data_IF_099930294460
#
_entry.id   IF_099930294460
#
_cell.length_a   1.000
_cell.length_b   1.000
_cell.length_c   1.000
_cell.angle_alpha   90.00
_cell.angle_beta   90.00
_cell.angle_gamma   90.00
#
_symmetry.space_group_name_H-M   'P 1'
#
loop_
_entity.id
_entity.type
_entity.pdbx_description
1 polymer ?
#
# COMPACT_ATOMS: atom_id res chain seq x y z
N UNK A 1 -17.73 -9.20 -80.68
CA UNK A 1 -17.82 -7.78 -79.64
C UNK A 1 -18.75 -7.82 -78.41
N UNK A 2 -17.85 -8.96 -77.42
CA UNK A 2 -18.81 -8.80 -75.71
C UNK A 2 -17.73 -7.88 -75.00
N UNK A 3 -18.18 -7.03 -74.30
CA UNK A 3 -17.66 -6.03 -73.17
C UNK A 3 -17.57 -7.15 -72.20
N UNK A 4 -16.45 -7.35 -71.41
CA UNK A 4 -16.81 -7.85 -69.81
C UNK A 4 -16.58 -6.81 -69.09
N UNK A 5 -17.34 -6.66 -68.85
CA UNK A 5 -17.19 -5.81 -67.26
C UNK A 5 -17.15 -6.31 -65.86
N UNK A 6 -15.52 -6.12 -65.73
CA UNK A 6 -14.92 -6.74 -64.61
C UNK A 6 -15.55 -5.60 -63.41
N UNK A 7 -16.61 -6.15 -62.57
CA UNK A 7 -16.88 -5.81 -61.26
C UNK A 7 -16.18 -6.02 -59.72
N UNK A 8 -15.26 -4.93 -59.93
CA UNK A 8 -14.56 -5.30 -58.71
C UNK A 8 -14.95 -4.96 -57.27
N UNK A 9 -15.35 -5.78 -56.89
CA UNK A 9 -15.60 -5.85 -55.52
C UNK A 9 -14.90 -5.52 -54.05
N UNK A 10 -14.73 -4.24 -53.81
CA UNK A 10 -13.67 -3.63 -52.80
C UNK A 10 -14.94 -4.05 -51.24
N UNK A 11 -13.89 -5.22 -50.90
CA UNK A 11 -13.88 -5.19 -49.27
C UNK A 11 -13.43 -4.68 -48.69
N UNK A 12 -14.30 -3.75 -48.17
CA UNK A 12 -13.70 -3.05 -46.85
C UNK A 12 -13.68 -3.74 -45.51
N UNK A 13 -12.65 -3.94 -45.38
CA UNK A 13 -12.77 -4.47 -43.81
C UNK A 13 -12.21 -3.51 -43.09
N UNK A 14 -13.59 -3.61 -42.45
CA UNK A 14 -13.79 -2.24 -41.25
C UNK A 14 -12.58 -3.29 -39.84
N UNK A 15 -11.32 -2.54 -39.81
CA UNK A 15 -11.19 -2.79 -38.72
C UNK A 15 -11.58 -2.39 -37.41
N UNK A 16 -12.36 -3.03 -36.53
CA UNK A 16 -12.84 -2.51 -35.43
C UNK A 16 -11.74 -2.36 -34.53
N UNK A 17 -10.93 -1.09 -34.53
CA UNK A 17 -10.28 -1.03 -33.05
C UNK A 17 -10.76 -1.49 -31.91
N UNK A 18 -10.42 -2.43 -31.32
CA UNK A 18 -10.96 -2.10 -29.42
C UNK A 18 -10.04 -1.41 -28.74
N UNK A 19 -10.38 -0.30 -29.12
CA UNK A 19 -9.57 0.38 -27.69
C UNK A 19 -10.35 -0.20 -26.43
N UNK A 20 -9.28 -1.49 -25.89
CA UNK A 20 -9.52 -1.83 -24.54
C UNK A 20 -9.11 -0.40 -23.77
N UNK A 21 -9.98 0.49 -23.58
CA UNK A 21 -9.66 1.59 -22.21
C UNK A 21 -8.80 0.40 -20.75
N UNK A 22 -8.13 -0.04 -20.49
CA UNK A 22 -8.02 -0.46 -19.48
C UNK A 22 -8.00 1.24 -18.36
N UNK A 23 -8.69 0.89 -17.51
CA UNK A 23 -9.03 1.88 -16.41
C UNK A 23 -7.74 1.28 -15.56
N UNK A 24 -6.44 1.92 -16.01
CA UNK A 24 -5.64 2.08 -14.75
C UNK A 24 -6.32 1.68 -13.63
N UNK A 25 -6.41 1.35 -12.45
CA UNK A 25 -6.61 1.29 -11.12
C UNK A 25 -5.15 2.13 -10.99
N UNK A 26 -5.99 3.15 -10.37
CA UNK A 26 -5.22 4.24 -10.17
C UNK A 26 -5.15 3.43 -7.81
N UNK A 27 -3.77 2.82 -7.99
CA UNK A 27 -3.77 2.29 -6.59
C UNK A 27 -3.14 3.15 -5.34
N UNK A 28 -3.38 3.25 -4.49
CA UNK A 28 -3.30 4.29 -3.77
C UNK A 28 -1.63 4.29 -3.56
N UNK A 29 -0.79 5.42 -3.50
CA UNK A 29 0.40 5.79 -3.91
C UNK A 29 0.90 5.31 -2.26
N UNK A 30 0.91 3.85 -1.92
CA UNK A 30 1.20 3.83 -0.54
C UNK A 30 2.91 4.02 -0.50
N UNK A 31 3.83 3.83 -1.09
CA UNK A 31 5.06 4.25 -1.19
C UNK A 31 5.72 5.28 -0.50
N UNK A 32 6.52 5.54 0.18
CA UNK A 32 7.02 6.78 1.25
C UNK A 32 7.12 6.25 2.35
N UNK A 33 7.05 7.84 3.29
CA UNK A 33 7.26 7.21 4.79
C UNK A 33 6.25 8.17 5.19
N UNK A 34 6.17 7.06 6.63
CA UNK A 34 4.73 7.42 7.37
C UNK A 34 4.80 7.80 8.83
N UNK A 35 3.85 8.45 9.72
CA UNK A 35 3.78 8.25 11.02
C UNK A 35 2.08 8.37 11.61
N UNK A 36 2.53 7.10 12.52
CA UNK A 36 0.71 6.83 13.26
C UNK A 36 0.43 8.10 13.70
N UNK A 37 -0.91 8.05 13.66
CA UNK A 37 -1.69 9.17 14.20
C UNK A 37 -2.43 8.34 15.22
N UNK A 38 -3.09 7.24 15.01
CA UNK A 38 -4.12 6.69 15.89
C UNK A 38 -4.34 5.44 15.54
N UNK A 39 -4.84 4.37 16.65
CA UNK A 39 -5.30 3.17 16.10
C UNK A 39 -6.06 3.13 16.88
N UNK A 40 -7.54 2.43 16.15
CA UNK A 40 -8.65 2.04 16.52
C UNK A 40 -9.12 0.89 16.96
N UNK A 41 -9.32 -0.09 17.95
CA UNK A 41 -9.72 -1.22 18.32
C UNK A 41 -10.83 -1.19 18.27
N UNK A 42 -11.56 -2.53 18.43
CA UNK A 42 -13.35 -2.22 18.91
C UNK A 42 -13.31 -1.98 20.23
N UNK A 43 -12.41 -2.09 21.51
CA UNK A 43 -12.40 -1.91 22.69
C UNK A 43 -11.97 -0.53 22.85
N UNK A 44 -10.71 0.05 22.01
CA UNK A 44 -10.74 1.66 22.57
C UNK A 44 -9.63 2.23 21.51
N UNK A 45 -9.46 3.62 21.46
CA UNK A 45 -9.26 4.64 20.65
C UNK A 45 -8.00 5.26 21.40
N UNK A 46 -6.53 4.51 20.63
CA UNK A 46 -5.25 4.57 21.39
C UNK A 46 -4.49 5.94 20.64
N UNK A 47 -3.99 6.55 21.02
CA UNK A 47 -3.95 7.86 20.40
C UNK A 47 -2.03 7.20 20.14
N UNK A 48 -1.50 8.58 19.35
CA UNK A 48 0.18 8.21 19.40
C UNK A 48 1.70 8.20 20.80
N UNK A 49 0.87 8.85 21.96
CA UNK A 49 1.41 9.43 23.09
C UNK A 49 1.19 7.59 23.26
N UNK A 50 0.89 6.21 23.37
CA UNK A 50 0.84 5.24 24.13
C UNK A 50 1.63 3.80 22.62
N UNK A 51 1.76 4.05 21.38
CA UNK A 51 2.29 3.50 20.50
C UNK A 51 2.79 5.07 19.45
N UNK A 52 4.23 4.58 18.85
CA UNK A 52 4.68 5.35 17.98
C UNK A 52 5.27 4.46 16.93
N UNK A 53 4.92 5.33 15.52
CA UNK A 53 5.39 3.93 14.69
C UNK A 53 5.65 4.83 13.34
N UNK A 54 6.46 4.26 12.98
CA UNK A 54 7.01 5.18 11.59
C UNK A 54 7.03 3.78 10.48
N UNK A 55 6.28 3.77 9.19
CA UNK A 55 6.33 3.09 8.37
C UNK A 55 7.11 3.81 7.41
N UNK A 56 8.24 3.47 6.56
CA UNK A 56 8.69 3.49 5.40
C UNK A 56 8.49 2.26 4.22
N UNK A 57 8.00 2.62 2.84
CA UNK A 57 7.37 1.86 2.16
C UNK A 57 8.52 2.30 0.74
N UNK A 58 9.27 1.41 0.55
CA UNK A 58 10.34 1.41 -0.89
C UNK A 58 9.52 1.25 -2.14
N UNK A 59 9.97 2.08 -2.96
CA UNK A 59 8.95 1.77 -4.62
C UNK A 59 9.27 -0.04 -4.58
N UNK A 60 10.92 -0.83 -4.08
CA UNK A 60 11.28 -1.94 -4.79
C UNK A 60 10.62 -2.86 -4.13
N UNK A 61 9.68 -2.58 -3.42
CA UNK A 61 9.01 -3.75 -2.69
C UNK A 61 9.25 -3.99 -0.98
N UNK A 62 10.75 -3.17 -0.51
CA UNK A 62 10.54 -3.50 1.08
C UNK A 62 9.93 -2.20 1.72
N UNK A 63 10.12 -2.55 2.60
CA UNK A 63 9.27 -1.82 4.02
C UNK A 63 10.66 -2.30 5.45
N UNK A 64 10.63 -1.11 5.96
CA UNK A 64 10.88 -1.30 7.36
C UNK A 64 9.63 -0.14 8.38
N UNK A 65 9.86 -0.65 9.67
CA UNK A 65 8.92 -0.28 10.36
C UNK A 65 9.73 -0.15 11.73
N UNK A 66 9.46 1.10 12.48
CA UNK A 66 9.79 1.74 13.60
C UNK A 66 8.88 1.82 14.68
N UNK A 67 8.83 0.73 15.48
CA UNK A 67 7.93 0.72 16.77
C UNK A 67 8.44 1.06 18.10
N UNK A 68 7.65 1.97 18.67
CA UNK A 68 8.14 2.05 20.09
C UNK A 68 6.37 2.55 21.12
N UNK A 69 6.36 1.14 21.76
CA UNK A 69 5.25 1.40 23.20
C UNK A 69 5.96 2.40 24.00
N UNK A 70 4.98 2.97 24.79
CA UNK A 70 4.74 4.01 25.48
C UNK A 70 5.97 3.85 26.86
N UNK A 71 6.32 2.50 27.37
CA UNK A 71 6.92 1.37 28.20
C UNK A 71 8.25 1.43 27.92
N UNK A 72 8.29 1.67 26.10
CA UNK A 72 9.87 1.26 25.88
C UNK A 72 10.66 2.74 25.60
N UNK A 73 12.03 1.71 26.13
CA UNK A 73 12.91 3.11 25.99
C UNK A 73 13.56 2.98 24.37
N UNK A 74 12.81 2.51 23.57
CA UNK A 74 13.77 2.35 22.43
C UNK A 74 12.60 2.25 20.70
N UNK A 75 12.82 2.46 19.66
CA UNK A 75 12.32 1.62 18.66
C UNK A 75 12.70 0.83 18.58
N UNK A 76 12.10 -0.63 18.03
CA UNK A 76 12.24 -1.76 17.94
C UNK A 76 11.89 -1.75 15.87
N UNK A 77 13.06 -1.78 15.43
CA UNK A 77 13.04 -1.91 13.74
C UNK A 77 12.68 -3.27 13.26
N UNK A 78 11.65 -3.41 12.63
CA UNK A 78 10.94 -4.24 11.36
C UNK A 78 11.87 -4.20 10.07
N UNK A 79 12.12 -4.75 9.66
CA UNK A 79 12.04 -5.02 7.74
C UNK A 79 11.86 -6.34 7.22
N UNK A 80 11.32 -5.65 6.02
CA UNK A 80 10.87 -7.04 4.94
C UNK A 80 10.09 -6.67 3.39
N UNK A 81 9.34 -7.42 3.09
CA UNK A 81 8.58 -6.78 1.79
C UNK A 81 7.16 -6.75 2.05
N UNK A 82 7.04 -5.75 0.94
CA UNK A 82 5.55 -4.94 1.02
C UNK A 82 4.59 -5.76 -0.38
N UNK A 83 3.36 -5.81 -0.55
CA UNK A 83 2.84 -5.59 -1.98
C UNK A 83 1.78 -4.92 -1.42
N UNK A 84 1.24 -4.64 -2.86
CA UNK A 84 -0.30 -4.17 -3.14
C UNK A 84 -1.70 -4.67 -4.67
N UNK A 85 -2.31 -5.43 -3.63
CA UNK A 85 -2.66 -6.17 -4.89
C UNK A 85 -4.36 -5.91 -4.59
N UNK A 86 -4.80 -5.32 -5.62
CA UNK A 86 -6.14 -4.87 -5.68
C UNK A 86 -7.17 -3.99 -4.58
N UNK A 87 -5.77 -3.26 -3.61
CA UNK A 87 -6.26 -2.39 -2.36
C UNK A 87 -5.68 -3.00 -1.26
N UNK A 88 -5.15 -4.11 -1.80
CA UNK A 88 -4.93 -4.85 0.26
C UNK A 88 -3.49 -4.56 0.28
N UNK A 89 -3.03 -4.34 0.92
CA UNK A 89 -1.72 -4.50 1.45
C UNK A 89 -1.68 -5.25 2.35
N UNK A 90 -0.04 -6.23 2.15
CA UNK A 90 0.29 -7.48 3.05
C UNK A 90 1.65 -7.29 2.75
N UNK A 91 2.40 -7.97 3.46
CA UNK A 91 3.56 -7.83 3.30
C UNK A 91 4.38 -9.17 4.64
N UNK A 92 5.96 -9.59 4.40
CA UNK A 92 6.47 -10.44 5.35
C UNK A 92 7.53 -10.27 5.98
N UNK A 93 8.00 -10.47 6.78
CA UNK A 93 9.00 -10.02 7.39
C UNK A 93 10.30 -10.39 7.12
N UNK A 94 11.62 -9.61 7.48
CA UNK A 94 13.09 -10.81 6.97
C UNK A 94 13.24 -12.23 7.28
N UNK A 95 13.11 -12.04 8.39
CA UNK A 95 12.27 -13.94 9.05
C UNK A 95 11.48 -15.27 7.87
N UNK A 96 10.93 -14.55 6.91
CA UNK A 96 9.88 -14.98 6.46
C UNK A 96 8.59 -15.08 6.71
N UNK A 97 8.34 -14.80 8.02
CA UNK A 97 7.00 -14.96 8.67
C UNK A 97 6.08 -13.65 7.96
N UNK A 98 4.69 -13.75 7.82
CA UNK A 98 3.78 -13.15 7.11
C UNK A 98 3.62 -11.85 8.14
N UNK A 99 2.97 -10.83 7.43
CA UNK A 99 2.50 -10.07 8.72
C UNK A 99 0.79 -10.79 9.46
N UNK A 100 0.84 -10.11 10.02
CA UNK A 100 -0.55 -10.96 11.19
C UNK A 100 -1.27 -10.74 10.07
N UNK A 101 -2.10 -9.52 9.76
CA UNK A 101 -3.00 -9.32 8.40
C UNK A 101 -2.77 -8.84 7.54
N UNK A 102 -3.50 -8.48 6.66
CA UNK A 102 -3.91 -7.88 5.47
C UNK A 102 -4.27 -6.67 5.42
N UNK A 103 -4.21 -5.34 5.28
CA UNK A 103 -4.70 -4.26 5.18
C UNK A 103 -5.60 -4.12 3.88
N UNK A 104 -6.77 -3.27 4.09
CA UNK A 104 -7.41 -2.74 3.14
C UNK A 104 -6.99 -1.04 2.90
N UNK A 105 -6.25 -0.57 2.33
CA UNK A 105 -6.00 0.78 2.27
C UNK A 105 -6.75 2.26 1.53
N UNK A 106 -6.57 2.98 2.14
CA UNK A 106 -7.54 4.02 1.56
C UNK A 106 -6.13 5.52 1.88
N UNK A 107 -6.30 6.25 0.99
CA UNK A 107 -5.45 7.21 0.68
C UNK A 107 -5.82 8.95 0.39
N UNK A 108 -6.26 9.67 1.17
CA UNK A 108 -6.81 10.69 0.65
C UNK A 108 -5.86 11.94 0.79
N UNK A 109 -5.08 12.72 0.29
CA UNK A 109 -4.18 13.48 0.47
C UNK A 109 -2.69 12.95 1.00
N UNK A 110 -2.60 13.51 2.39
CA UNK A 110 -0.89 13.25 3.07
C UNK A 110 -1.82 12.29 4.31
N UNK A 111 -3.04 11.51 4.12
CA UNK A 111 -3.35 10.77 5.60
C UNK A 111 -3.67 9.38 4.93
N UNK A 112 -3.18 8.48 5.49
CA UNK A 112 -3.57 6.84 5.21
C UNK A 112 -4.24 6.44 6.33
N UNK A 113 -5.48 5.49 5.68
CA UNK A 113 -6.11 4.55 6.76
C UNK A 113 -5.76 3.02 6.43
N UNK A 114 -5.24 2.28 6.99
CA UNK A 114 -5.12 0.63 6.85
C UNK A 114 -6.46 0.14 7.81
N UNK A 115 -6.98 -0.78 7.60
CA UNK A 115 -8.19 -1.57 8.25
C UNK A 115 -7.71 -2.96 8.21
N UNK A 116 -7.31 -3.40 9.25
CA UNK A 116 -6.99 -5.17 8.96
C UNK A 116 -8.00 -6.00 8.98
N UNK A 117 -7.78 -6.92 8.07
CA UNK A 117 -9.00 -8.18 7.93
C UNK A 117 -8.77 -8.88 8.86
N UNK A 118 -8.35 -8.83 10.46
CA UNK A 118 -8.79 -9.16 11.65
C UNK A 118 -10.39 -8.86 11.85
N UNK A 119 -11.01 -10.16 12.54
CA UNK A 119 -12.12 -9.72 13.74
C UNK A 119 -11.44 -9.83 15.27
N UNK A 120 -12.23 -8.67 15.76
CA UNK A 120 -13.15 -7.23 15.34
C UNK A 120 -11.81 -6.42 14.58
N UNK A 121 -12.11 -5.83 13.29
CA UNK A 121 -10.93 -4.65 12.33
C UNK A 121 -10.21 -4.04 13.38
N UNK A 122 -9.18 -4.01 12.80
CA UNK A 122 -8.46 -2.96 13.45
C UNK A 122 -8.09 -1.40 12.72
N UNK A 123 -8.57 -0.33 12.91
CA UNK A 123 -8.38 0.68 11.82
C UNK A 123 -7.28 1.43 12.63
N UNK A 124 -6.02 1.70 11.63
CA UNK A 124 -5.08 2.57 11.95
C UNK A 124 -4.72 3.16 10.57
N UNK A 125 -4.49 4.76 11.12
CA UNK A 125 -4.45 5.88 10.54
C UNK A 125 -2.89 6.81 10.58
N UNK A 126 -2.55 7.00 9.68
CA UNK A 126 -1.26 7.73 9.68
C UNK A 126 -1.04 8.98 8.36
N UNK A 127 -0.02 9.71 8.87
CA UNK A 127 0.35 10.75 7.97
C UNK A 127 1.33 10.97 7.72
N UNK A 128 1.96 11.36 6.19
CA UNK A 128 2.91 11.55 5.56
C UNK A 128 3.96 12.05 6.60
N UNK A 129 5.02 11.77 6.54
CA UNK A 129 5.81 12.41 7.30
C UNK A 129 7.70 11.50 7.40
N UNK A 130 8.78 12.59 7.35
CA UNK A 130 9.89 12.07 7.38
C UNK A 130 10.50 11.54 9.09
N UNK A 131 10.67 10.73 8.67
CA UNK A 131 11.22 9.23 9.93
C UNK A 131 12.62 10.14 10.15
N UNK A 132 12.17 10.86 11.93
CA UNK A 132 13.72 11.28 12.17
C UNK A 132 14.96 10.24 12.43
N UNK A 133 16.34 10.92 12.10
CA UNK A 133 17.33 10.49 11.99
C UNK A 133 17.88 10.04 13.58
N UNK A 134 16.95 10.22 14.33
CA UNK A 134 16.97 9.74 15.72
C UNK A 134 16.47 8.51 16.28
N UNK A 135 15.45 8.74 15.26
CA UNK A 135 14.69 6.94 15.10
C UNK A 135 15.50 5.62 14.86
N UNK A 136 15.91 6.17 13.50
CA UNK A 136 17.08 5.13 13.04
C UNK A 136 18.13 5.45 13.62
N UNK A 137 18.34 5.98 14.42
CA UNK A 137 19.56 5.63 14.89
C UNK A 137 19.50 4.76 16.04
N UNK A 138 18.18 5.23 16.76
CA UNK A 138 18.30 4.88 18.26
C UNK A 138 17.20 3.08 18.14
N UNK A 139 16.71 2.82 17.17
CA UNK A 139 16.07 1.33 16.36
C UNK A 139 16.95 0.28 16.62
N UNK A 140 16.96 -0.61 17.65
CA UNK A 140 17.13 -2.14 17.79
C UNK A 140 16.62 -2.83 16.66
N UNK A 141 17.41 -4.05 16.88
CA UNK A 141 16.53 -5.07 16.06
C UNK A 141 15.47 -5.44 17.43
N UNK A 142 14.83 -6.40 16.38
CA UNK A 142 13.53 -6.98 17.65
C UNK A 142 14.40 -8.26 18.39
#
# INVERSE_FOLDING_TARGET
MRRLLCSAIVMALSLAAFTSCSKKESFPKVAGDWNIVSVTTKSALIGSQAVDVYLSFAPDGSFTSYQKTGSSARYVRYSGTWKLTSGILSGEYADGSSWASSYSVSIEGETMTLTSSSTPAEVSVYKRAEIPDSVIAEAGNP
#
